data_IF_879045030705
#
_entry.id   IF_879045030705
#
_cell.length_a   1.000
_cell.length_b   1.000
_cell.length_c   1.000
_cell.angle_alpha   90.00
_cell.angle_beta   90.00
_cell.angle_gamma   90.00
#
_symmetry.space_group_name_H-M   'P 1'
#
loop_
_entity.id
_entity.type
_entity.pdbx_description
1 polymer ?
#
# COMPACT_ATOMS: atom_id res chain seq x y z
N UNK A 1 20.60 -8.72 -11.47
CA UNK A 1 19.82 -10.07 -11.34
C UNK A 1 20.09 -10.70 -10.26
N UNK A 2 20.95 -10.88 -9.79
CA UNK A 2 21.47 -11.14 -8.51
C UNK A 2 21.02 -9.55 -7.49
N UNK A 3 21.79 -8.48 -8.10
CA UNK A 3 22.34 -7.54 -7.00
C UNK A 3 21.32 -7.14 -6.37
N UNK A 4 20.17 -7.09 -7.59
CA UNK A 4 18.31 -6.83 -7.22
C UNK A 4 18.03 -7.20 -5.79
N UNK A 5 18.42 -8.40 -5.45
CA UNK A 5 17.74 -9.03 -4.52
C UNK A 5 18.23 -8.48 -2.86
N UNK A 6 19.18 -7.84 -3.11
CA UNK A 6 20.33 -7.63 -2.07
C UNK A 6 19.18 -7.19 -0.89
N UNK A 7 18.68 -6.15 -1.45
CA UNK A 7 17.76 -5.18 -0.15
C UNK A 7 16.13 -5.93 -0.26
N UNK A 8 16.14 -6.86 -0.96
CA UNK A 8 14.73 -7.13 -1.05
C UNK A 8 14.42 -7.97 0.57
N UNK A 9 14.94 -8.32 1.30
CA UNK A 9 14.84 -8.52 2.76
C UNK A 9 14.67 -7.82 3.64
N UNK A 10 14.90 -6.71 3.31
CA UNK A 10 14.80 -5.46 4.22
C UNK A 10 13.32 -4.68 3.77
N UNK A 11 13.55 -4.12 2.50
CA UNK A 11 12.49 -3.71 2.01
C UNK A 11 11.31 -4.65 2.14
N UNK A 12 11.19 -6.11 2.42
CA UNK A 12 9.48 -6.39 2.25
C UNK A 12 9.77 -6.32 4.09
N UNK A 13 10.55 -6.66 4.91
CA UNK A 13 10.66 -6.36 6.47
C UNK A 13 10.05 -4.55 6.33
N UNK A 14 10.40 -3.61 5.84
CA UNK A 14 9.75 -2.54 5.85
C UNK A 14 8.30 -2.34 5.35
N UNK A 15 7.87 -3.08 4.59
CA UNK A 15 7.02 -3.21 3.42
C UNK A 15 5.50 -3.86 5.01
N UNK A 16 6.08 -4.85 5.63
CA UNK A 16 5.29 -6.34 6.24
C UNK A 16 5.21 -5.12 7.69
N UNK A 17 6.09 -4.37 8.05
CA UNK A 17 6.13 -4.17 9.74
C UNK A 17 5.50 -2.57 10.05
N UNK A 18 6.03 -1.37 8.36
CA UNK A 18 5.36 0.09 8.56
C UNK A 18 4.26 0.18 7.39
N UNK A 19 4.30 -0.64 6.29
CA UNK A 19 3.15 -0.31 5.33
C UNK A 19 3.52 0.55 4.50
N UNK A 20 3.06 1.11 4.10
CA UNK A 20 2.94 2.68 2.85
C UNK A 20 3.92 3.49 3.45
N UNK A 21 4.32 3.60 5.33
CA UNK A 21 5.69 4.42 5.36
C UNK A 21 6.73 3.64 5.83
N UNK A 22 6.99 2.47 5.47
CA UNK A 22 8.08 2.06 5.47
C UNK A 22 9.04 2.35 4.34
N UNK A 23 10.25 2.24 4.98
CA UNK A 23 11.22 2.98 3.73
C UNK A 23 12.16 1.42 2.78
N UNK A 24 11.75 2.03 1.48
CA UNK A 24 12.24 1.45 0.33
C UNK A 24 13.55 1.83 -0.47
N UNK A 25 14.77 1.04 -0.32
CA UNK A 25 15.72 1.12 -1.00
C UNK A 25 15.94 0.67 -2.26
N UNK A 26 16.07 1.35 -3.52
CA UNK A 26 16.40 0.87 -4.65
C UNK A 26 17.62 0.08 -5.12
N UNK A 27 17.36 -1.23 -5.66
CA UNK A 27 18.97 -1.91 -4.60
C UNK A 27 20.07 -1.39 -5.89
N UNK A 28 19.60 -0.50 -7.13
CA UNK A 28 21.24 -0.06 -8.55
C UNK A 28 21.45 1.31 -8.08
N UNK A 29 20.04 2.30 -7.54
CA UNK A 29 20.89 3.36 -7.07
C UNK A 29 21.10 3.85 -5.57
N UNK A 30 20.79 2.74 -4.92
CA UNK A 30 20.68 2.66 -3.49
C UNK A 30 20.02 3.87 -2.80
N UNK A 31 18.95 4.47 -3.28
CA UNK A 31 17.82 5.95 -3.27
C UNK A 31 17.44 4.83 -2.30
N UNK A 32 16.89 5.88 -1.16
CA UNK A 32 15.78 5.49 -0.29
C UNK A 32 14.48 6.40 -0.55
N UNK A 33 13.67 6.09 -0.45
CA UNK A 33 12.30 6.47 0.09
C UNK A 33 10.76 5.85 0.47
N UNK A 34 10.19 6.35 1.17
CA UNK A 34 8.96 5.75 1.60
C UNK A 34 8.25 5.00 0.34
N UNK A 35 7.48 3.72 0.79
CA UNK A 35 6.94 2.92 -0.03
C UNK A 35 5.60 3.44 -1.20
N UNK A 36 5.13 4.59 -0.26
CA UNK A 36 4.30 5.47 -0.64
C UNK A 36 4.80 6.19 -1.73
N UNK A 37 5.60 6.66 -1.30
CA UNK A 37 6.20 7.55 -2.72
C UNK A 37 6.51 7.06 -4.26
N UNK A 38 7.49 5.74 -3.79
CA UNK A 38 7.55 4.48 -5.00
C UNK A 38 6.56 4.34 -5.66
N UNK A 39 5.04 3.64 -4.62
CA UNK A 39 3.68 3.32 -5.60
C UNK A 39 3.42 4.32 -6.30
N UNK A 40 3.59 5.58 -5.95
CA UNK A 40 2.61 6.67 -6.31
C UNK A 40 3.36 7.12 -7.61
N UNK A 41 4.99 6.86 -8.22
CA UNK A 41 5.93 6.85 -8.93
C UNK A 41 6.03 5.92 -9.66
N UNK A 42 5.45 4.79 -9.84
CA UNK A 42 5.08 3.31 -10.36
C UNK A 42 4.10 3.53 -10.53
N UNK A 43 2.87 4.48 -10.36
CA UNK A 43 2.00 4.51 -10.80
C UNK A 43 1.48 5.20 -12.04
N UNK A 44 2.33 6.44 -12.31
CA UNK A 44 2.59 7.40 -13.00
C UNK A 44 3.41 6.72 -14.28
N UNK A 45 3.84 5.79 -14.15
CA UNK A 45 5.16 5.18 -15.03
C UNK A 45 3.93 4.40 -15.88
N UNK A 46 3.25 4.05 -15.08
CA UNK A 46 2.43 2.26 -15.66
C UNK A 46 0.98 3.09 -16.26
N UNK A 47 0.69 4.76 -16.01
CA UNK A 47 -0.36 5.25 -16.37
C UNK A 47 -1.15 4.64 -18.16
N UNK A 48 0.00 4.47 -19.28
CA UNK A 48 -0.46 4.30 -20.36
C UNK A 48 -0.43 3.08 -20.57
N UNK A 49 -0.56 2.10 -19.67
CA UNK A 49 -1.08 0.41 -19.39
C UNK A 49 -2.70 0.30 -18.87
N UNK A 50 -2.90 1.36 -17.99
CA UNK A 50 -3.73 1.72 -17.08
C UNK A 50 -4.75 1.91 -18.39
N UNK A 51 -4.23 2.97 -19.32
CA UNK A 51 -4.88 3.48 -20.42
C UNK A 51 -5.47 2.66 -21.20
N UNK A 52 -4.82 1.66 -21.77
CA UNK A 52 -4.85 0.86 -23.21
C UNK A 52 -5.84 -0.35 -22.72
N UNK A 53 -5.46 -0.82 -21.53
CA UNK A 53 -6.79 -1.96 -20.54
C UNK A 53 -8.06 -1.45 -20.24
N UNK A 54 -8.04 0.28 -20.11
CA UNK A 54 -9.62 0.29 -19.52
C UNK A 54 -9.66 0.15 -18.17
N UNK A 55 -8.33 0.51 -17.58
CA UNK A 55 -8.53 0.20 -16.06
C UNK A 55 -7.56 1.55 -15.16
N UNK A 56 -8.00 2.85 -15.62
CA UNK A 56 -7.61 3.95 -15.11
C UNK A 56 -8.14 3.91 -13.60
N UNK A 57 -9.44 3.57 -13.54
CA UNK A 57 -10.11 3.75 -11.80
C UNK A 57 -9.23 2.56 -10.62
N UNK A 58 -9.13 1.45 -11.43
CA UNK A 58 -8.20 1.08 -10.10
C UNK A 58 -6.47 1.60 -10.14
N UNK A 59 -5.99 2.24 -10.96
CA UNK A 59 -4.82 3.02 -10.64
C UNK A 59 -5.13 4.46 -9.59
N UNK A 60 -6.50 4.97 -9.72
CA UNK A 60 -7.23 6.19 -9.32
C UNK A 60 -6.94 5.49 -7.79
N UNK A 61 -7.31 4.06 -7.43
CA UNK A 61 -8.03 3.56 -6.43
C UNK A 61 -6.79 3.35 -5.54
N UNK A 62 -5.75 3.01 -6.13
CA UNK A 62 -4.44 2.85 -5.45
C UNK A 62 -3.80 3.95 -5.32
N UNK A 63 -4.07 5.06 -5.95
CA UNK A 63 -3.44 6.43 -5.34
C UNK A 63 -4.27 6.71 -5.23
N UNK A 64 -5.53 6.55 -4.27
CA UNK A 64 -6.09 7.43 -2.93
C UNK A 64 -5.62 6.64 -2.32
N UNK A 65 -5.45 5.60 -2.06
CA UNK A 65 -4.98 4.49 -0.88
C UNK A 65 -3.48 4.93 -0.55
N UNK A 66 -3.08 5.39 -1.45
CA UNK A 66 -1.74 5.79 -1.41
C UNK A 66 -1.01 6.92 -0.96
N UNK A 67 -2.24 8.36 -1.58
CA UNK A 67 -2.06 9.60 -1.26
C UNK A 67 -2.69 9.87 0.28
N UNK A 68 -4.18 9.40 0.41
CA UNK A 68 -5.42 9.99 1.13
C UNK A 68 -5.60 9.16 2.47
N UNK A 69 -6.52 8.08 1.46
CA UNK A 69 -7.53 7.45 2.41
C UNK A 69 -6.67 6.33 3.89
N UNK A 70 -5.22 6.10 3.76
CA UNK A 70 -4.21 5.09 3.83
C UNK A 70 -5.19 3.74 3.76
N UNK A 71 -4.38 2.97 4.53
CA UNK A 71 -4.89 1.46 3.77
C UNK A 71 -5.96 0.55 4.71
N UNK A 72 -6.38 -0.84 4.42
CA UNK A 72 -7.29 -1.20 5.19
C UNK A 72 -6.62 -1.38 6.56
N UNK A 73 -5.01 -1.72 6.94
CA UNK A 73 -4.31 -1.77 8.07
C UNK A 73 -5.32 -0.68 8.89
N UNK A 74 -4.83 0.77 8.60
CA UNK A 74 -4.77 2.43 9.20
C UNK A 74 -6.17 1.96 9.81
N UNK A 75 -7.14 1.97 8.78
CA UNK A 75 -9.11 1.74 8.80
C UNK A 75 -9.57 0.53 9.94
N UNK A 76 -8.61 -0.55 10.04
CA UNK A 76 -8.84 -1.27 11.46
C UNK A 76 -7.95 -0.78 12.94
N UNK A 77 -6.88 -0.15 12.96
CA UNK A 77 -6.29 -0.10 14.23
C UNK A 77 -7.47 1.56 14.64
N UNK A 78 -7.83 2.65 13.40
CA UNK A 78 -8.94 3.31 13.73
C UNK A 78 -10.21 2.85 14.61
N UNK A 79 -10.48 1.86 13.79
CA UNK A 79 -12.11 0.79 14.70
C UNK A 79 -11.37 0.43 16.08
N UNK A 80 -10.61 0.01 16.19
CA UNK A 80 -10.08 -0.58 17.23
C UNK A 80 -9.78 0.57 18.62
N UNK A 81 -8.84 1.35 18.27
CA UNK A 81 -8.62 2.81 18.48
C UNK A 81 -10.01 3.49 19.45
N UNK A 82 -10.89 3.57 18.61
CA UNK A 82 -12.28 3.76 19.26
C UNK A 82 -12.93 3.28 19.89
N UNK A 83 -12.73 1.56 20.34
CA UNK A 83 -13.94 0.86 20.52
C UNK A 83 -13.24 -0.11 21.66
N UNK A 84 -11.61 -0.29 21.41
CA UNK A 84 -11.35 -1.25 22.37
C UNK A 84 -11.49 -2.45 22.09
N UNK A 85 -12.15 -2.92 21.37
CA UNK A 85 -12.71 -4.58 21.09
C UNK A 85 -12.26 -4.94 19.70
N UNK A 86 -11.14 -6.21 19.90
CA UNK A 86 -11.37 -7.09 18.39
C UNK A 86 -12.25 -7.44 17.66
N UNK A 87 -13.35 -8.21 18.34
CA UNK A 87 -14.52 -8.48 17.81
C UNK A 87 -15.48 -7.28 16.74
N UNK A 88 -15.42 -6.29 17.45
CA UNK A 88 -15.46 -4.95 16.60
C UNK A 88 -15.36 -4.64 15.41
N UNK A 89 -13.68 -4.80 15.49
CA UNK A 89 -12.78 -4.75 14.51
C UNK A 89 -12.59 -5.43 13.44
N UNK A 90 -13.00 -6.97 13.69
CA UNK A 90 -13.25 -8.31 12.68
C UNK A 90 -14.79 -7.96 12.24
N UNK A 91 -15.59 -7.78 12.53
CA UNK A 91 -17.19 -6.98 12.24
C UNK A 91 -16.61 -6.13 11.30
N UNK A 92 -16.33 -5.12 11.50
CA UNK A 92 -15.97 -3.96 10.84
C UNK A 92 -15.67 -4.20 9.45
N UNK A 93 -14.41 -5.08 9.45
CA UNK A 93 -13.69 -5.66 8.35
C UNK A 93 -14.60 -6.63 7.43
N UNK A 94 -15.13 -7.62 8.29
CA UNK A 94 -16.16 -8.29 7.33
C UNK A 94 -17.49 -7.42 6.89
N UNK A 95 -17.72 -6.30 6.95
CA UNK A 95 -18.77 -5.54 6.69
C UNK A 95 -18.16 -4.47 5.59
N UNK A 96 -16.90 -4.67 5.71
CA UNK A 96 -16.04 -3.37 4.50
C UNK A 96 -15.83 -4.51 3.24
N UNK A 97 -15.64 -5.59 3.32
CA UNK A 97 -15.61 -6.61 2.16
C UNK A 97 -16.92 -6.85 1.81
N UNK A 98 -18.01 -6.71 2.35
CA UNK A 98 -19.34 -7.68 1.98
C UNK A 98 -20.26 -5.96 0.92
N UNK A 99 -19.67 -4.82 1.55
CA UNK A 99 -20.05 -3.39 1.17
C UNK A 99 -19.14 -2.97 -0.18
N UNK A 100 -18.04 -3.69 -0.11
CA UNK A 100 -16.97 -3.59 -1.81
C UNK A 100 -17.30 -4.48 -3.00
N UNK A 101 -18.10 -5.36 -2.65
CA UNK A 101 -18.93 -6.42 -3.51
C UNK A 101 -19.85 -5.39 -4.36
#
# INVERSE_FOLDING_TARGET
>A
MEDDYLVYTFNRFQACRFGLDGTMVNPQTLERRTIREDILQTLRQLEPHFSVLNSLSAAEEIEACAARQGNHASFLRGVFAETCNVQSMVQASTRALRGAA
#
